data_IF_035824773409
#
_entry.id   IF_035824773409
#
_cell.length_a   1.000
_cell.length_b   1.000
_cell.length_c   1.000
_cell.angle_alpha   90.00
_cell.angle_beta   90.00
_cell.angle_gamma   90.00
#
_symmetry.space_group_name_H-M   'P 1'
#
loop_
_entity.id
_entity.type
_entity.pdbx_description
1 polymer ?
#
# COMPACT_ATOMS: atom_id res chain seq x y z
N UNK A 1 -39.88 19.52 -16.44
CA UNK A 1 -40.43 19.72 -14.36
C UNK A 1 -39.24 18.16 -13.80
N UNK A 2 -38.49 18.15 -13.06
CA UNK A 2 -37.75 17.09 -12.79
C UNK A 2 -37.02 17.54 -11.52
N UNK A 3 -36.78 17.75 -10.60
CA UNK A 3 -36.80 18.10 -9.30
C UNK A 3 -35.36 17.89 -9.00
N UNK A 4 -34.19 18.34 -9.03
CA UNK A 4 -32.90 17.81 -9.14
C UNK A 4 -32.87 17.84 -7.12
N UNK A 5 -33.16 16.95 -6.61
CA UNK A 5 -32.43 16.32 -5.39
C UNK A 5 -31.17 16.92 -5.05
N UNK A 6 -30.99 17.84 -4.51
CA UNK A 6 -29.92 18.50 -4.37
C UNK A 6 -29.32 17.84 -2.96
N UNK A 7 -28.88 16.72 -3.02
CA UNK A 7 -28.40 16.07 -1.29
C UNK A 7 -27.09 16.81 -0.44
N UNK A 8 -27.42 17.38 0.45
CA UNK A 8 -27.04 18.07 1.50
C UNK A 8 -25.61 17.76 1.50
N UNK A 9 -24.79 16.45 1.25
CA UNK A 9 -23.38 15.86 1.08
C UNK A 9 -22.28 17.13 0.54
N UNK A 10 -22.41 17.38 -0.77
CA UNK A 10 -22.15 18.39 -1.08
C UNK A 10 -21.48 20.06 -0.89
N UNK A 11 -22.40 19.93 0.27
CA UNK A 11 -22.26 21.46 0.92
C UNK A 11 -21.52 21.38 2.22
N UNK A 12 -21.29 20.00 2.91
CA UNK A 12 -20.28 20.32 4.07
C UNK A 12 -18.68 19.56 3.58
N UNK A 13 -18.50 19.17 2.14
CA UNK A 13 -17.51 19.11 1.95
C UNK A 13 -16.54 20.30 1.58
N UNK A 14 -17.40 21.66 1.10
CA UNK A 14 -17.40 22.67 0.69
C UNK A 14 -16.92 24.03 1.39
N UNK A 15 -17.71 23.49 2.57
CA UNK A 15 -17.61 23.99 4.26
C UNK A 15 -15.93 24.00 4.88
N UNK A 16 -15.91 22.58 4.73
CA UNK A 16 -14.38 22.17 5.29
C UNK A 16 -13.29 22.77 4.92
N UNK A 17 -13.47 22.99 3.17
CA UNK A 17 -11.94 23.57 2.96
C UNK A 17 -12.43 25.28 2.54
N UNK A 18 -13.20 25.72 3.18
CA UNK A 18 -13.24 27.04 3.21
C UNK A 18 -13.09 27.98 4.02
N UNK A 19 -12.35 27.01 5.56
CA UNK A 19 -11.51 27.66 6.82
C UNK A 19 -9.93 27.00 6.91
N UNK A 20 -9.70 26.21 5.99
CA UNK A 20 -8.11 26.30 5.63
C UNK A 20 -7.64 27.55 5.15
N UNK A 21 -7.09 28.26 5.64
CA UNK A 21 -6.20 29.55 5.26
C UNK A 21 -5.10 28.67 4.55
N UNK A 22 -5.84 28.52 2.93
CA UNK A 22 -4.28 27.88 2.45
C UNK A 22 -2.79 28.96 2.56
N UNK A 23 -1.89 28.48 3.17
CA UNK A 23 -1.02 29.27 2.69
C UNK A 23 -0.55 29.61 1.21
N UNK A 24 -0.35 30.49 1.57
CA UNK A 24 -0.03 30.90 -0.17
C UNK A 24 1.39 30.26 -0.49
N UNK A 25 1.05 29.20 -1.56
CA UNK A 25 2.27 28.58 -1.99
C UNK A 25 3.62 29.40 -2.08
N UNK A 26 3.88 29.89 -1.62
CA UNK A 26 5.46 30.81 -1.54
C UNK A 26 5.52 29.87 -2.87
N UNK A 27 5.98 31.26 -3.96
CA UNK A 27 6.59 30.54 -5.70
C UNK A 27 7.36 29.40 -5.69
N UNK A 28 8.46 29.54 -4.38
CA UNK A 28 9.60 28.40 -4.23
C UNK A 28 9.49 27.19 -4.50
N UNK A 29 8.39 26.92 -4.40
CA UNK A 29 7.82 25.24 -3.71
C UNK A 29 7.56 24.89 -5.41
N UNK A 30 7.83 25.64 -6.55
CA UNK A 30 7.67 25.46 -8.05
C UNK A 30 8.42 24.15 -8.59
N UNK A 31 9.43 23.69 -7.94
CA UNK A 31 9.94 22.67 -8.22
C UNK A 31 10.65 21.45 -7.33
N UNK A 32 9.41 20.75 -7.25
CA UNK A 32 9.23 19.39 -6.91
C UNK A 32 9.83 18.68 -7.83
N UNK A 33 11.14 18.32 -7.36
CA UNK A 33 11.88 17.34 -7.68
C UNK A 33 11.58 15.90 -7.48
N UNK A 34 11.31 15.17 -8.72
CA UNK A 34 10.82 13.71 -8.29
C UNK A 34 12.11 13.31 -8.32
N UNK A 35 12.87 12.66 -6.88
CA UNK A 35 13.86 12.06 -7.00
C UNK A 35 13.64 10.87 -6.44
N UNK A 36 12.18 10.18 -6.84
CA UNK A 36 11.22 8.89 -6.33
C UNK A 36 11.82 8.61 -5.02
N UNK A 37 12.05 7.03 -4.08
CA UNK A 37 11.93 6.71 -2.99
C UNK A 37 12.86 5.30 -3.21
N UNK A 38 13.05 4.54 -1.92
CA UNK A 38 14.05 3.53 -1.82
C UNK A 38 12.91 2.02 -2.83
N UNK A 39 11.67 2.44 -2.90
CA UNK A 39 11.33 1.62 -4.26
C UNK A 39 11.08 1.61 -5.29
N UNK A 40 11.21 3.09 -5.75
CA UNK A 40 10.92 3.96 -7.01
C UNK A 40 11.81 5.01 -7.33
N UNK A 41 12.47 5.22 -8.62
CA UNK A 41 13.07 6.14 -8.60
C UNK A 41 12.31 7.35 -9.33
N UNK A 42 10.99 7.29 -9.41
CA UNK A 42 10.04 8.51 -9.38
C UNK A 42 8.82 7.77 -8.64
N UNK A 43 8.35 9.27 -8.61
CA UNK A 43 6.93 8.96 -7.32
C UNK A 43 5.64 8.82 -8.36
N UNK A 44 5.87 9.79 -9.50
CA UNK A 44 5.07 9.87 -10.21
C UNK A 44 4.87 8.81 -11.39
N UNK A 45 5.83 8.05 -11.45
CA UNK A 45 5.55 6.84 -12.11
C UNK A 45 5.95 5.62 -11.26
N UNK A 46 5.13 5.56 -10.41
CA UNK A 46 5.72 4.38 -9.10
C UNK A 46 4.94 3.59 -9.41
N UNK A 47 5.20 2.28 -9.41
CA UNK A 47 4.25 0.99 -9.61
C UNK A 47 3.27 0.63 -8.38
N UNK A 48 3.28 1.24 -7.51
CA UNK A 48 3.22 0.73 -5.64
C UNK A 48 1.56 1.32 -5.90
N UNK A 49 0.44 0.61 -5.69
CA UNK A 49 -0.73 0.92 -5.63
C UNK A 49 -0.92 1.97 -4.36
N UNK A 50 -0.02 1.72 -3.50
CA UNK A 50 0.39 3.26 -1.69
C UNK A 50 1.66 3.38 -2.10
N UNK A 51 1.61 4.55 -1.81
CA UNK A 51 3.38 5.01 -1.66
C UNK A 51 3.57 4.83 -0.10
N UNK A 52 4.90 4.17 -0.42
CA UNK A 52 6.01 3.54 0.97
C UNK A 52 5.63 4.77 2.19
N UNK A 53 5.39 5.84 2.14
CA UNK A 53 5.77 7.00 3.46
C UNK A 53 3.93 6.82 4.07
N UNK A 54 3.11 7.12 2.76
CA UNK A 54 1.81 7.04 3.21
C UNK A 54 1.31 5.52 4.28
N UNK A 55 1.99 4.57 3.89
CA UNK A 55 1.50 3.01 4.71
C UNK A 55 2.84 2.44 4.54
N UNK A 56 3.54 2.70 5.66
CA UNK A 56 4.60 1.81 5.93
C UNK A 56 4.50 0.62 6.21
N UNK A 57 3.43 -0.16 6.53
CA UNK A 57 3.35 -1.44 6.62
C UNK A 57 2.40 -2.18 5.64
N UNK A 58 1.65 -1.22 4.91
CA UNK A 58 1.20 -1.83 3.46
C UNK A 58 2.86 -2.56 2.88
N UNK A 59 4.07 -1.77 2.84
CA UNK A 59 5.13 -2.02 2.20
C UNK A 59 5.81 -2.89 2.93
N UNK A 60 5.99 -2.90 4.13
CA UNK A 60 6.49 -4.33 4.92
C UNK A 60 5.86 -5.58 4.31
N UNK A 61 4.33 -5.53 4.34
CA UNK A 61 3.89 -6.83 4.53
C UNK A 61 4.13 -6.75 2.57
N UNK A 62 4.21 -6.07 1.75
CA UNK A 62 4.13 -6.82 0.40
C UNK A 62 5.56 -7.43 0.22
N UNK A 63 6.76 -6.59 0.76
CA UNK A 63 8.16 -7.43 0.61
C UNK A 63 7.89 -8.94 1.74
N UNK A 64 7.31 -8.75 2.43
CA UNK A 64 7.54 -10.04 3.61
C UNK A 64 6.59 -10.96 2.47
N UNK A 65 5.35 -10.95 2.08
CA UNK A 65 4.75 -11.77 1.21
C UNK A 65 5.80 -12.20 -0.31
N UNK A 66 5.82 -11.22 -1.24
CA UNK A 66 6.90 -11.17 -1.96
C UNK A 66 7.93 -11.99 -1.41
N UNK A 67 8.77 -12.33 -0.39
CA UNK A 67 9.59 -12.79 0.17
C UNK A 67 9.16 -14.39 0.66
N UNK A 68 7.82 -14.44 0.85
CA UNK A 68 7.47 -15.92 1.63
C UNK A 68 7.17 -16.57 0.34
N UNK A 69 6.49 -15.88 -1.13
CA UNK A 69 6.02 -16.69 -2.19
C UNK A 69 7.85 -17.31 -2.91
N UNK A 70 8.49 -16.48 -3.23
CA UNK A 70 9.58 -16.91 -3.60
C UNK A 70 10.27 -18.23 -2.78
N UNK A 71 9.99 -18.42 -1.37
CA UNK A 71 10.65 -19.36 -0.32
C UNK A 71 9.65 -20.36 -0.88
N UNK A 72 8.45 -20.35 -0.74
CA UNK A 72 7.31 -20.91 -1.25
C UNK A 72 8.10 -21.96 -2.76
N UNK A 73 8.06 -21.27 -3.67
CA UNK A 73 8.46 -21.96 -4.98
C UNK A 73 9.81 -22.25 -4.40
N UNK A 74 10.80 -22.16 -4.34
CA UNK A 74 12.12 -22.76 -4.49
C UNK A 74 11.58 -23.97 -3.45
N UNK A 75 10.82 -23.89 -2.51
CA UNK A 75 10.54 -25.72 -1.39
C UNK A 75 10.26 -26.38 -2.27
N UNK A 76 9.06 -25.90 -3.52
CA UNK A 76 8.43 -26.66 -4.14
C UNK A 76 9.38 -27.49 -5.49
N UNK A 77 10.15 -26.73 -5.33
CA UNK A 77 11.38 -27.08 -6.50
C UNK A 77 12.20 -27.86 -6.08
N UNK A 78 12.22 -28.18 -4.89
CA UNK A 78 12.76 -29.29 -3.77
C UNK A 78 13.91 -28.61 -2.98
N UNK A 79 14.38 -27.44 -2.53
CA UNK A 79 15.30 -26.58 -2.10
C UNK A 79 15.01 -26.78 -0.31
N UNK A 80 16.09 -27.66 0.15
CA UNK A 80 16.36 -27.70 1.58
C UNK A 80 15.85 -26.65 2.81
N UNK A 81 14.82 -26.73 3.95
CA UNK A 81 14.80 -25.65 4.69
C UNK A 81 15.99 -24.84 5.04
N UNK A 82 17.00 -25.96 5.30
CA UNK A 82 18.62 -25.29 5.42
C UNK A 82 19.11 -24.00 4.30
N UNK A 83 18.73 -24.60 3.21
CA UNK A 83 19.65 -23.94 2.12
C UNK A 83 18.44 -22.28 2.04
N UNK A 84 17.57 -22.79 1.99
CA UNK A 84 16.45 -21.54 2.10
C UNK A 84 17.02 -20.53 2.78
N UNK A 85 17.10 -21.16 4.13
CA UNK A 85 17.41 -20.05 5.80
C UNK A 85 18.65 -19.65 4.82
N UNK A 86 19.14 -20.15 4.35
CA UNK A 86 20.96 -19.08 4.07
C UNK A 86 20.98 -18.49 2.88
N UNK A 87 19.93 -19.18 1.56
CA UNK A 87 19.65 -18.42 0.06
C UNK A 87 19.12 -16.94 0.74
N UNK A 88 18.13 -17.02 1.55
CA UNK A 88 17.71 -15.80 2.30
C UNK A 88 17.81 -14.95 3.41
N UNK A 89 18.51 -15.38 3.87
CA UNK A 89 19.58 -14.43 5.16
C UNK A 89 18.45 -14.48 5.87
N UNK A 90 17.66 -15.86 6.57
CA UNK A 90 16.66 -15.36 7.22
C UNK A 90 16.67 -16.89 8.26
N UNK A 91 16.14 -17.09 9.45
CA UNK A 91 15.92 -17.98 10.97
C UNK A 91 15.55 -19.33 9.99
N UNK A 92 15.50 -20.72 10.11
CA UNK A 92 15.29 -21.96 9.64
C UNK A 92 13.21 -21.72 10.24
N UNK A 93 13.19 -21.43 11.59
CA UNK A 93 11.89 -20.59 11.72
C UNK A 93 10.94 -19.75 10.75
N UNK A 94 11.66 -18.96 10.26
CA UNK A 94 11.10 -17.71 9.65
C UNK A 94 10.71 -18.68 8.11
N UNK A 95 11.32 -19.60 7.66
CA UNK A 95 11.50 -20.58 6.29
C UNK A 95 9.93 -21.18 7.10
N UNK A 96 10.19 -21.85 7.90
CA UNK A 96 8.87 -22.86 8.70
C UNK A 96 7.74 -21.94 8.74
N UNK A 97 7.63 -20.76 9.20
CA UNK A 97 6.44 -19.94 9.02
C UNK A 97 6.24 -19.28 7.56
N UNK A 98 6.93 -19.27 6.88
CA UNK A 98 6.30 -19.36 5.57
C UNK A 98 5.70 -19.81 4.80
N UNK A 99 6.26 -21.10 4.85
CA UNK A 99 5.43 -22.86 4.68
C UNK A 99 4.38 -23.16 5.21
N UNK A 100 3.91 -22.25 6.77
CA UNK A 100 2.94 -22.89 7.01
C UNK A 100 1.67 -21.81 6.53
N UNK A 101 1.98 -20.58 6.20
CA UNK A 101 0.99 -19.17 5.70
C UNK A 101 0.21 -19.67 3.76
N UNK A 102 0.18 -20.75 3.44
CA UNK A 102 -0.08 -20.73 2.67
C UNK A 102 -1.52 -20.87 2.13
N UNK A 103 -1.98 -20.72 3.37
CA UNK A 103 -3.74 -20.42 3.01
C UNK A 103 -4.09 -19.18 3.28
N UNK A 104 -3.72 -18.15 3.06
CA UNK A 104 -4.04 -16.42 2.51
C UNK A 104 -4.82 -16.14 1.35
N UNK A 105 -5.99 -16.29 0.79
CA UNK A 105 -6.29 -16.27 -0.82
C UNK A 105 -4.97 -14.85 -0.95
N UNK A 106 -4.71 -15.33 -2.59
CA UNK A 106 -3.67 -14.41 -3.51
C UNK A 106 -4.86 -13.45 -3.50
N UNK A 107 -4.10 -12.36 -3.16
CA UNK A 107 -4.72 -11.07 -3.53
C UNK A 107 -4.55 -10.75 -5.03
N UNK A 108 -5.62 -11.19 -5.68
CA UNK A 108 -5.44 -10.53 -7.40
C UNK A 108 -5.53 -9.29 -7.29
N UNK A 109 -4.33 -9.05 -8.22
CA UNK A 109 -4.04 -7.35 -8.67
C UNK A 109 -5.31 -6.87 -9.37
N UNK A 110 -5.91 -8.07 -9.67
CA UNK A 110 -7.17 -7.74 -10.73
C UNK A 110 -8.29 -7.80 -9.67
N UNK A 111 -8.13 -7.68 -8.10
CA UNK A 111 -9.79 -7.78 -7.53
C UNK A 111 -10.37 -6.35 -7.85
N UNK A 112 -11.77 -5.92 -8.58
CA UNK A 112 -11.94 -5.06 -9.21
C UNK A 112 -12.46 -4.25 -7.64
N UNK A 113 -11.90 -4.73 -6.54
CA UNK A 113 -12.27 -4.35 -5.31
C UNK A 113 -11.11 -3.97 -4.21
N UNK A 114 -9.90 -3.90 -5.04
CA UNK A 114 -9.01 -3.36 -4.21
C UNK A 114 -9.17 -1.89 -4.07
N UNK A 115 -9.57 -1.12 -4.31
CA UNK A 115 -9.92 0.42 -4.38
C UNK A 115 -10.63 0.43 -2.75
N UNK A 116 -12.06 -0.36 -3.05
CA UNK A 116 -12.61 -0.21 -1.72
C UNK A 116 -11.93 -1.23 -0.48
N UNK A 117 -11.16 -1.62 -0.78
CA UNK A 117 -10.24 -2.53 0.40
C UNK A 117 -9.36 -1.35 0.94
N UNK A 118 -9.01 -0.56 -0.08
CA UNK A 118 -8.16 0.35 0.13
C UNK A 118 -8.76 1.90 0.85
N UNK A 119 -9.26 2.18 0.59
CA UNK A 119 -10.72 3.05 1.43
C UNK A 119 -10.86 2.71 2.46
N UNK A 120 -11.60 1.52 2.63
CA UNK A 120 -11.99 1.34 3.98
C UNK A 120 -10.64 1.35 5.03
N UNK A 121 -9.70 1.10 4.94
CA UNK A 121 -8.35 1.46 5.84
C UNK A 121 -8.07 2.85 6.06
N UNK A 122 -8.24 3.82 4.85
CA UNK A 122 -8.20 5.05 4.80
C UNK A 122 -9.06 5.54 6.51
N UNK A 123 -10.44 5.56 5.77
CA UNK A 123 -11.49 5.67 7.01
C UNK A 123 -11.27 5.32 8.29
N UNK A 124 -10.62 3.98 8.47
CA UNK A 124 -10.34 3.79 10.04
C UNK A 124 -8.83 4.78 10.60
N UNK A 125 -8.14 5.56 9.94
CA UNK A 125 -7.02 6.23 10.39
C UNK A 125 -7.30 7.42 10.91
N UNK A 126 -8.49 7.87 9.89
CA UNK A 126 -9.54 9.79 10.00
C UNK A 126 -10.28 9.34 11.28
N UNK A 127 -10.95 8.27 11.75
CA UNK A 127 -11.98 8.25 13.21
C UNK A 127 -11.20 7.88 14.06
N UNK A 128 -9.61 7.68 14.21
CA UNK A 128 -9.09 8.42 15.50
C UNK A 128 -8.50 9.12 15.60
N UNK A 129 -8.60 10.40 15.00
CA UNK A 129 -7.79 11.64 15.16
C UNK A 129 -8.87 12.54 15.41
#
# INVERSE_FOLDING_TARGET
>A
MFYIIRTKVLFNMTSYYKNLETPELLSDDSNYFDTGCRYSNSCLNCPLPICVYDDPDFFKNLIKENRNKNILQDYEEGVSVKDLSLKYGVSIRTIQRALKFEKSPELPLDDKNISQKIYKKFNSYSSNS
#
